data_IF_271146732973
#
_entry.id   IF_271146732973
#
_cell.length_a   1.000
_cell.length_b   1.000
_cell.length_c   1.000
_cell.angle_alpha   90.00
_cell.angle_beta   90.00
_cell.angle_gamma   90.00
#
_symmetry.space_group_name_H-M   'P 1'
#
loop_
_entity.id
_entity.type
_entity.pdbx_description
1 polymer ?
#
# COMPACT_ATOMS: atom_id res chain seq x y z
N UNK A 1 -3.74 6.54 -10.37
CA UNK A 1 -2.60 5.94 -8.76
C UNK A 1 -3.05 7.22 -8.02
N UNK A 2 -2.22 8.11 -8.15
CA UNK A 2 -2.64 9.44 -7.61
C UNK A 2 -3.48 10.02 -7.48
N UNK A 3 -4.65 10.37 -7.73
CA UNK A 3 -5.41 11.21 -7.64
C UNK A 3 -6.76 9.87 -6.75
N UNK A 4 -6.25 8.71 -7.15
CA UNK A 4 -7.32 7.83 -6.43
C UNK A 4 -6.64 7.96 -4.87
N UNK A 5 -5.45 7.53 -5.09
CA UNK A 5 -4.76 7.88 -3.47
C UNK A 5 -4.99 8.70 -2.37
N UNK A 6 -4.80 10.19 -3.24
CA UNK A 6 -5.24 11.50 -2.66
C UNK A 6 -6.88 11.53 -2.42
N UNK A 7 -7.92 10.98 -2.95
CA UNK A 7 -9.08 10.93 -2.73
C UNK A 7 -9.63 10.12 -1.91
N UNK A 8 -8.73 8.99 -1.59
CA UNK A 8 -9.17 7.91 -0.17
C UNK A 8 -8.48 8.35 0.62
N UNK A 9 -7.22 8.99 0.69
CA UNK A 9 -6.25 9.63 2.14
C UNK A 9 -7.17 10.72 2.91
N UNK A 10 -7.64 11.90 1.44
CA UNK A 10 -8.53 12.80 2.29
C UNK A 10 -10.26 12.40 2.51
N UNK A 11 -10.63 10.79 2.04
CA UNK A 11 -11.78 10.57 2.66
C UNK A 11 -11.52 9.91 3.90
N UNK A 12 -10.19 9.98 4.53
CA UNK A 12 -10.15 8.59 5.64
C UNK A 12 -9.53 9.85 6.74
N UNK A 13 -8.95 10.90 6.08
CA UNK A 13 -8.90 12.04 7.30
C UNK A 13 -10.19 12.76 7.53
N UNK A 14 -11.21 13.30 6.41
CA UNK A 14 -12.22 13.77 6.70
C UNK A 14 -13.26 13.02 7.77
N UNK A 15 -13.01 11.41 7.35
CA UNK A 15 -14.06 10.76 7.98
C UNK A 15 -13.64 10.50 9.87
N UNK A 16 -12.29 10.43 10.07
CA UNK A 16 -11.87 10.58 11.20
C UNK A 16 -11.69 11.58 12.61
N UNK A 17 -12.48 12.81 11.74
CA UNK A 17 -12.53 13.94 12.12
C UNK A 17 -12.63 13.59 14.03
N UNK A 18 -12.63 13.45 15.03
CA UNK A 18 -13.37 13.57 16.27
C UNK A 18 -13.47 12.66 17.25
N UNK A 19 -12.60 11.48 16.46
CA UNK A 19 -12.55 9.92 17.38
C UNK A 19 -11.46 10.46 18.58
N UNK A 20 -12.24 9.97 19.88
CA UNK A 20 -11.49 10.17 21.15
C UNK A 20 -10.42 9.14 21.17
N UNK A 21 -9.22 9.34 21.33
CA UNK A 21 -7.85 8.47 21.36
C UNK A 21 -6.61 8.60 20.52
N UNK A 22 -7.21 9.24 19.39
CA UNK A 22 -6.29 9.96 18.16
C UNK A 22 -4.58 10.23 18.65
N UNK A 23 -3.51 9.21 18.08
CA UNK A 23 -2.56 9.52 18.69
C UNK A 23 -2.07 11.18 18.80
N UNK A 24 -1.45 12.21 19.20
CA UNK A 24 -1.43 13.73 19.17
C UNK A 24 -0.62 14.26 17.60
N UNK A 25 -0.29 13.08 16.82
CA UNK A 25 0.39 13.70 15.64
C UNK A 25 -0.66 12.32 14.40
N UNK A 26 -1.79 12.58 14.65
CA UNK A 26 -2.55 12.03 14.01
C UNK A 26 -3.74 13.08 13.31
N UNK A 27 -4.07 12.92 12.08
CA UNK A 27 -5.15 13.98 11.21
C UNK A 27 -6.36 12.89 10.71
N UNK A 28 -6.96 12.79 11.38
CA UNK A 28 -7.74 11.70 11.45
C UNK A 28 -7.05 10.27 11.46
N UNK A 29 -7.84 9.90 10.36
CA UNK A 29 -7.09 7.61 10.35
C UNK A 29 -5.65 8.22 9.88
N UNK A 30 -5.27 8.89 9.79
CA UNK A 30 -3.63 9.28 9.00
C UNK A 30 -2.76 9.47 10.10
N UNK A 31 -1.95 8.48 10.47
CA UNK A 31 -0.90 8.85 11.56
C UNK A 31 0.33 9.22 10.85
N UNK A 32 1.12 9.94 10.97
CA UNK A 32 2.35 11.22 10.19
C UNK A 32 3.51 10.37 10.74
N UNK A 33 3.76 9.84 11.32
CA UNK A 33 5.40 8.64 12.02
C UNK A 33 5.23 7.19 11.01
N UNK A 34 3.43 6.97 10.98
CA UNK A 34 3.64 5.49 10.32
C UNK A 34 3.46 6.02 8.84
N UNK A 35 3.06 6.99 8.13
CA UNK A 35 3.29 7.46 7.17
C UNK A 35 4.87 7.66 6.45
N UNK A 36 5.05 8.28 7.48
CA UNK A 36 6.91 8.54 7.11
C UNK A 36 7.73 7.28 7.29
N UNK A 37 7.41 6.28 8.02
CA UNK A 37 8.13 5.63 8.19
C UNK A 37 7.96 4.13 6.88
N UNK A 38 6.46 4.08 6.40
CA UNK A 38 6.38 3.71 5.57
C UNK A 38 6.60 4.53 3.80
N UNK A 39 7.04 5.53 3.47
CA UNK A 39 7.76 6.38 2.56
C UNK A 39 9.05 5.97 2.41
N UNK A 40 9.70 6.19 3.60
CA UNK A 40 10.67 5.56 3.62
C UNK A 40 11.16 4.04 3.48
N UNK A 41 10.66 3.36 3.79
CA UNK A 41 10.67 1.99 3.86
C UNK A 41 10.24 0.96 2.67
N UNK A 42 9.62 2.07 1.64
CA UNK A 42 8.81 1.72 0.04
C UNK A 42 9.73 2.46 -0.96
N UNK A 43 10.94 3.52 -0.25
CA UNK A 43 11.37 4.02 -1.18
C UNK A 43 12.96 3.02 -1.20
N UNK A 44 13.82 2.72 -0.11
CA UNK A 44 14.17 1.66 0.22
C UNK A 44 14.29 0.13 -0.80
N UNK A 45 12.82 -0.11 -0.44
CA UNK A 45 12.52 -1.36 -1.21
C UNK A 45 12.06 -1.24 -2.78
N UNK A 46 11.71 0.18 -3.23
CA UNK A 46 11.28 -0.03 -4.12
C UNK A 46 12.51 -0.25 -5.70
N UNK A 47 13.78 0.10 -5.27
CA UNK A 47 15.47 -0.22 -6.12
C UNK A 47 15.25 -1.61 -6.10
N UNK A 48 14.76 -2.16 -5.01
CA UNK A 48 15.26 -3.81 -4.80
C UNK A 48 14.27 -4.53 -5.55
N UNK A 49 12.75 -4.33 -5.16
CA UNK A 49 11.59 -4.97 -5.80
C UNK A 49 11.86 -4.75 -7.36
N UNK A 50 12.56 -3.00 -8.31
CA UNK A 50 12.66 -2.78 -9.52
C UNK A 50 14.02 -4.10 -9.66
N UNK A 51 14.79 -4.12 -9.66
CA UNK A 51 16.36 -4.78 -10.02
C UNK A 51 15.46 -6.14 -9.83
N UNK A 52 15.04 -6.85 -9.06
CA UNK A 52 14.65 -8.35 -8.86
C UNK A 52 13.22 -8.48 -10.05
N UNK A 53 12.88 -7.62 -10.81
CA UNK A 53 11.98 -7.75 -11.84
C UNK A 53 12.50 -7.80 -12.81
N UNK A 54 13.71 -6.83 -13.46
CA UNK A 54 14.54 -6.57 -14.22
C UNK A 54 15.09 -7.93 -14.73
N UNK A 55 15.97 -8.63 -13.28
CA UNK A 55 16.32 -9.96 -13.16
C UNK A 55 16.20 -11.21 -13.61
N UNK A 56 14.62 -11.23 -13.73
CA UNK A 56 13.47 -12.26 -13.83
C UNK A 56 13.18 -12.55 -15.34
N UNK A 57 13.31 -13.93 -15.98
CA UNK A 57 12.71 -13.96 -17.10
C UNK A 57 11.52 -13.47 -17.18
N UNK A 58 10.79 -13.08 -18.14
CA UNK A 58 9.54 -12.71 -18.41
C UNK A 58 8.41 -13.65 -18.24
N UNK A 59 8.64 -14.83 -18.59
CA UNK A 59 7.76 -16.26 -18.22
C UNK A 59 7.65 -16.43 -16.72
N UNK A 60 8.95 -15.88 -15.99
CA UNK A 60 8.77 -15.99 -14.20
C UNK A 60 8.19 -15.05 -13.43
N UNK A 61 7.98 -13.81 -14.42
CA UNK A 61 7.28 -12.97 -13.84
C UNK A 61 6.27 -12.97 -13.96
N UNK A 62 5.82 -13.16 -15.50
CA UNK A 62 4.16 -13.89 -15.38
C UNK A 62 3.14 -14.54 -14.63
N UNK A 63 4.24 -15.62 -14.58
CA UNK A 63 3.78 -16.98 -13.60
C UNK A 63 3.37 -16.14 -11.66
N UNK A 64 4.66 -15.47 -11.50
CA UNK A 64 4.44 -14.44 -10.05
C UNK A 64 3.20 -13.87 -10.29
N UNK A 65 2.85 -13.34 -11.11
CA UNK A 65 1.51 -12.06 -11.14
C UNK A 65 0.45 -13.06 -10.51
N UNK A 66 0.13 -13.79 -11.98
CA UNK A 66 -0.95 -14.68 -12.08
C UNK A 66 -1.19 -15.61 -10.82
N UNK A 67 0.15 -15.74 -9.93
CA UNK A 67 -0.26 -16.75 -8.33
C UNK A 67 -1.07 -15.56 -7.70
N UNK A 68 0.01 -14.63 -7.74
CA UNK A 68 -0.40 -13.93 -7.00
C UNK A 68 -2.15 -12.95 -7.21
N UNK A 69 -2.60 -12.65 -8.52
CA UNK A 69 -3.87 -12.78 -8.50
C UNK A 69 -4.98 -14.19 -8.84
N UNK A 70 -4.54 -15.06 -8.52
CA UNK A 70 -5.11 -16.54 -7.85
C UNK A 70 -5.39 -16.31 -6.55
N UNK A 71 -4.58 -15.84 -5.84
CA UNK A 71 -4.16 -16.04 -4.41
C UNK A 71 -5.29 -14.82 -3.89
N UNK A 72 -5.24 -13.55 -4.75
CA UNK A 72 -6.19 -12.68 -4.18
C UNK A 72 -7.45 -12.54 -4.37
N UNK A 73 -7.79 -13.56 -5.95
CA UNK A 73 -9.31 -13.73 -5.78
C UNK A 73 -9.54 -14.71 -5.14
N UNK A 74 -8.84 -15.87 -4.58
CA UNK A 74 -9.03 -16.88 -3.52
C UNK A 74 -9.75 -16.39 -2.33
N UNK A 75 -9.05 -15.57 -2.37
CA UNK A 75 -9.31 -14.59 -0.99
C UNK A 75 -10.47 -13.69 -0.97
N UNK A 76 -10.43 -13.18 -1.81
CA UNK A 76 -11.91 -12.65 -2.28
C UNK A 76 -12.60 -13.51 -2.04
N UNK A 77 -12.75 -14.50 -2.51
CA UNK A 77 -14.04 -15.72 -2.88
C UNK A 77 -14.08 -16.86 -1.27
N UNK A 78 -13.51 -16.91 -0.87
CA UNK A 78 -12.88 -17.30 0.84
C UNK A 78 -13.27 -16.25 1.91
N UNK A 79 -13.12 -14.89 2.07
CA UNK A 79 -13.95 -13.79 2.62
C UNK A 79 -15.16 -13.30 2.25
#
# INVERSE_FOLDING_TARGET
GLPIALAGSLGFVIIGQGEAGLPDWSSGYVYWPAFAGIVVASMLLAPVGARLAHRLPARQLKRVFALLLYVLGVRMLLG
#
